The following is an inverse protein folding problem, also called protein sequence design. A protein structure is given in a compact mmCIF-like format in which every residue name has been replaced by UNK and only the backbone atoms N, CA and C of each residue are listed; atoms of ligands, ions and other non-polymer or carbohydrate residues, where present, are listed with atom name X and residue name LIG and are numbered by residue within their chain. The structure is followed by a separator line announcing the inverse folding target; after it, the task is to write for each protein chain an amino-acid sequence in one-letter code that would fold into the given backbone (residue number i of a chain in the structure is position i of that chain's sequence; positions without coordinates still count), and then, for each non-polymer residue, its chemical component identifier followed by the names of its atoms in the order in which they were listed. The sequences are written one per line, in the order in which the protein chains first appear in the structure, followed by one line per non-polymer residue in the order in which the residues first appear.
data_IF_241028630981
#
_entry.id   IF_241028630981
#
_cell.length_a   1.000
_cell.length_b   1.000
_cell.length_c   1.000
_cell.angle_alpha   90.00
_cell.angle_beta   90.00
_cell.angle_gamma   90.00
#
_symmetry.space_group_name_H-M   'P 1'
#
loop_
_entity.id
_entity.type
_entity.pdbx_description
1 polymer ?
#
# COMPACT_ATOMS: atom_id res chain seq x y z
N UNK A 1 -2.03 -8.88 2.09
CA UNK A 1 -1.93 -9.75 1.04
C UNK A 1 -1.96 -11.07 1.58
N UNK A 2 -1.38 -11.47 2.52
CA UNK A 2 -0.90 -13.04 2.62
C UNK A 2 -2.29 -13.38 3.73
N UNK A 3 -2.81 -12.90 4.55
CA UNK A 3 -4.17 -13.44 4.59
C UNK A 3 -4.95 -13.60 4.30
N UNK A 4 -5.52 -12.39 2.85
CA UNK A 4 -6.70 -12.67 1.72
C UNK A 4 -6.19 -14.22 1.34
N UNK A 5 -4.87 -14.65 0.31
CA UNK A 5 -4.79 -14.98 -0.12
C UNK A 5 -4.63 -16.88 0.58
N UNK A 6 -4.18 -16.80 1.68
CA UNK A 6 -4.30 -18.05 2.76
C UNK A 6 -5.72 -18.14 2.69
N UNK A 7 -6.66 -17.35 3.10
CA UNK A 7 -8.02 -17.78 3.29
C UNK A 7 -8.73 -18.35 1.94
N UNK A 8 -8.49 -17.75 0.28
CA UNK A 8 -8.88 -17.69 -0.58
C UNK A 8 -8.36 -19.21 -1.31
N UNK A 9 -7.10 -19.88 -0.95
CA UNK A 9 -6.62 -21.00 -1.19
C UNK A 9 -6.53 -22.38 -0.04
N UNK A 10 -7.59 -22.50 0.53
CA UNK A 10 -7.84 -23.58 1.19
C UNK A 10 -7.05 -23.02 2.91
N UNK A 11 -7.23 -21.81 3.19
CA UNK A 11 -6.81 -21.39 4.70
C UNK A 11 -5.61 -21.91 5.20
N UNK A 12 -5.59 -23.52 6.20
CA UNK A 12 -4.25 -23.45 6.97
C UNK A 12 -3.36 -23.99 5.73
N UNK A 13 -4.21 -25.05 4.66
CA UNK A 13 -3.68 -25.81 3.71
C UNK A 13 -2.56 -24.99 3.25
N UNK A 14 -2.93 -24.34 3.02
CA UNK A 14 -1.83 -23.08 2.01
C UNK A 14 -0.53 -22.95 2.58
N UNK A 15 -0.37 -22.95 3.88
CA UNK A 15 0.98 -22.98 4.04
C UNK A 15 1.72 -24.18 3.98
N UNK A 16 1.64 -24.99 3.61
CA UNK A 16 2.28 -26.34 3.54
C UNK A 16 3.14 -25.47 1.70
N UNK A 17 2.56 -25.74 0.87
CA UNK A 17 3.06 -25.04 -0.01
C UNK A 17 3.83 -23.64 0.09
N UNK A 18 3.18 -22.75 0.98
CA UNK A 18 4.02 -21.65 0.88
C UNK A 18 4.66 -21.68 1.24
N UNK A 19 5.89 -22.57 3.02
CA UNK A 19 6.83 -23.31 3.18
C UNK A 19 7.42 -23.82 2.56
N UNK A 20 7.13 -24.30 1.93
CA UNK A 20 8.04 -25.42 0.92
C UNK A 20 8.30 -24.84 -0.79
N UNK A 21 8.13 -23.72 -1.06
CA UNK A 21 8.24 -22.71 -2.05
C UNK A 21 9.35 -21.32 -1.33
N UNK A 22 9.07 -21.35 0.00
CA UNK A 22 9.70 -20.61 0.83
C UNK A 22 11.03 -20.48 0.91
N UNK A 23 11.70 -22.33 1.64
CA UNK A 23 12.72 -22.62 1.40
C UNK A 23 13.61 -23.31 0.51
N UNK A 24 12.64 -23.69 -0.30
CA UNK A 24 13.75 -23.95 -2.05
C UNK A 24 13.67 -23.15 -2.92
N UNK A 25 12.58 -22.09 -2.94
CA UNK A 25 12.17 -21.32 -3.98
C UNK A 25 13.20 -19.86 -3.37
N UNK A 26 12.46 -18.81 -2.05
CA UNK A 26 12.47 -17.36 -1.87
C UNK A 26 13.39 -17.94 -1.13
N UNK A 27 14.16 -18.43 -0.11
CA UNK A 27 15.40 -18.12 0.71
C UNK A 27 16.56 -18.40 0.52
N UNK A 28 17.01 -19.66 -1.10
CA UNK A 28 18.20 -19.83 -1.41
C UNK A 28 18.05 -18.08 -2.76
N UNK A 29 17.34 -17.78 -3.39
CA UNK A 29 17.46 -16.21 -4.08
C UNK A 29 17.52 -15.35 -2.95
N UNK A 30 16.93 -14.92 -2.05
CA UNK A 30 17.39 -13.98 -1.23
C UNK A 30 18.75 -14.08 -0.52
N UNK A 31 19.45 -15.39 -0.14
CA UNK A 31 20.79 -15.20 0.28
C UNK A 31 21.34 -15.18 -0.86
N UNK A 32 21.68 -15.46 -1.36
CA UNK A 32 22.33 -15.13 -3.11
C UNK A 32 22.64 -13.74 -3.24
N UNK A 33 21.35 -13.23 -3.28
CA UNK A 33 21.26 -11.43 -3.46
C UNK A 33 22.31 -10.96 -2.15
N UNK A 34 22.59 -11.51 -1.24
CA UNK A 34 22.69 -10.81 0.39
C UNK A 34 24.30 -10.73 0.19
N UNK A 35 24.49 -11.99 -0.05
CA UNK A 35 26.25 -12.91 -0.59
C UNK A 35 26.48 -11.84 -1.66
N UNK A 36 25.90 -11.84 -2.70
CA UNK A 36 26.54 -11.52 -3.93
C UNK A 36 26.60 -9.59 -3.65
N UNK A 37 25.97 -8.88 -2.95
CA UNK A 37 25.75 -7.59 -2.60
C UNK A 37 27.18 -7.49 -1.29
N UNK A 38 27.46 -8.49 -0.16
CA UNK A 38 28.39 -8.29 0.72
C UNK A 38 29.87 -8.34 -0.15
N UNK A 39 29.44 -9.27 -0.69
CA UNK A 39 31.37 -9.84 -1.45
C UNK A 39 31.50 -8.91 -2.16
N UNK A 40 30.68 -8.14 -3.24
CA UNK A 40 31.05 -7.22 -4.61
C UNK A 40 31.08 -5.85 -3.60
N UNK A 41 29.90 -5.47 -2.75
CA UNK A 41 29.96 -4.32 -1.80
C UNK A 41 29.96 -2.97 -3.13
N UNK A 42 29.62 -3.54 -4.09
CA UNK A 42 28.45 -2.10 -5.03
C UNK A 42 27.50 -2.10 -5.40
N UNK A 43 26.61 -1.22 -5.92
CA UNK A 43 25.33 -1.23 -5.96
C UNK A 43 24.57 -2.13 -7.43
N UNK A 44 23.99 -1.97 -7.71
CA UNK A 44 22.74 -3.09 -8.16
C UNK A 44 23.20 -2.92 -9.96
N UNK A 45 23.88 -1.46 -10.16
CA UNK A 45 24.36 -1.64 -11.95
C UNK A 45 25.50 -2.70 -11.47
N UNK A 46 26.57 -1.49 -10.93
CA UNK A 46 27.72 -1.94 -11.00
C UNK A 46 28.49 -3.48 -10.54
N UNK A 47 27.58 -4.19 -10.07
CA UNK A 47 27.27 -5.58 -9.51
C UNK A 47 27.49 -6.32 -10.43
N UNK A 48 27.06 -6.20 -11.86
CA UNK A 48 27.19 -6.51 -13.05
C UNK A 48 28.48 -6.58 -13.71
N UNK A 49 29.05 -5.85 -13.84
CA UNK A 49 30.99 -5.98 -14.05
C UNK A 49 31.54 -7.80 -13.81
N UNK A 50 30.60 -8.77 -13.38
CA UNK A 50 31.08 -10.03 -13.38
C UNK A 50 30.40 -10.46 -14.46
N UNK A 51 29.76 -10.10 -15.03
CA UNK A 51 29.34 -10.43 -16.33
C UNK A 51 28.17 -9.38 -16.98
N UNK A 52 29.39 -8.48 -17.92
CA UNK A 52 28.63 -7.33 -18.99
C UNK A 52 27.10 -7.83 -19.61
N UNK A 53 26.99 -8.76 -19.89
CA UNK A 53 25.08 -8.58 -21.07
C UNK A 53 24.34 -8.49 -19.85
N UNK A 54 24.51 -8.67 -18.84
CA UNK A 54 23.06 -8.73 -17.84
C UNK A 54 23.27 -7.52 -16.92
N UNK A 55 24.21 -6.48 -17.23
CA UNK A 55 24.00 -5.19 -17.31
C UNK A 55 22.85 -4.73 -16.87
N UNK A 56 22.51 -4.74 -18.13
CA UNK A 56 20.91 -4.52 -17.96
C UNK A 56 19.71 -5.23 -16.91
N UNK A 57 19.95 -6.29 -16.50
CA UNK A 57 19.08 -6.40 -14.92
C UNK A 57 19.21 -5.55 -13.66
N UNK A 58 20.24 -4.98 -13.60
CA UNK A 58 20.59 -3.45 -12.45
C UNK A 58 19.93 -2.40 -13.02
N UNK A 59 20.39 -2.41 -14.56
CA UNK A 59 19.18 -1.24 -14.54
C UNK A 59 17.43 -1.13 -14.67
N UNK A 60 16.83 -3.01 -14.97
CA UNK A 60 15.79 -2.69 -14.81
C UNK A 60 15.44 -2.92 -13.16
N UNK A 61 16.27 -3.42 -12.25
CA UNK A 61 15.94 -3.46 -10.93
C UNK A 61 15.71 -2.39 -10.24
N UNK A 62 16.85 -1.22 -10.55
CA UNK A 62 16.51 0.22 -10.13
C UNK A 62 15.63 1.09 -10.80
N UNK A 63 14.97 0.96 -11.98
CA UNK A 63 13.39 0.94 -12.54
C UNK A 63 12.02 0.63 -11.99
N UNK A 64 12.28 -0.67 -11.70
CA UNK A 64 11.62 -1.37 -10.94
C UNK A 64 11.32 -0.94 -9.09
N UNK A 65 12.67 -0.82 -8.85
CA UNK A 65 12.23 0.13 -7.53
C UNK A 65 11.91 1.48 -7.58
N UNK A 66 11.94 2.25 -8.30
CA UNK A 66 11.46 3.68 -8.91
C UNK A 66 10.38 3.72 -9.04
N UNK A 67 9.17 2.74 -9.63
CA UNK A 67 7.91 2.69 -10.09
C UNK A 67 7.32 2.18 -8.54
N UNK A 68 7.86 1.59 -8.22
CA UNK A 68 7.44 0.42 -6.87
C UNK A 68 7.19 1.86 -5.55
N UNK A 69 8.72 2.80 -5.68
CA UNK A 69 8.49 3.78 -4.61
C UNK A 69 7.19 5.08 -4.68
N UNK A 70 6.56 5.17 -5.89
CA UNK A 70 5.55 6.08 -6.09
C UNK A 70 4.36 5.32 -5.48
N UNK A 71 4.05 4.26 -5.92
CA UNK A 71 2.68 3.57 -5.00
C UNK A 71 2.85 3.63 -3.70
N UNK A 72 3.92 3.03 -3.17
CA UNK A 72 4.02 2.71 -1.76
C UNK A 72 4.09 3.67 -1.13
N UNK A 73 4.64 4.91 -1.96
CA UNK A 73 4.46 6.59 -0.80
C UNK A 73 3.20 6.90 -0.86
N UNK A 74 1.98 6.45 -1.91
CA UNK A 74 1.30 6.76 -1.91
C UNK A 74 -0.10 5.98 -0.48
N UNK A 75 0.24 5.56 -0.92
CA UNK A 75 -0.35 4.08 0.34
C UNK A 75 0.65 4.82 1.72
N UNK A 76 1.58 5.10 1.85
CA UNK A 76 1.77 5.37 3.47
C UNK A 76 1.17 6.75 3.07
N UNK A 77 1.20 7.56 3.00
CA UNK A 77 0.39 9.07 2.69
C UNK A 77 -1.19 8.73 3.06
N UNK A 78 -1.61 7.87 2.64
CA UNK A 78 -3.03 7.32 3.34
C UNK A 78 -3.15 6.77 4.38
N UNK A 79 -1.80 6.29 5.00
CA UNK A 79 -2.06 5.82 6.37
C UNK A 79 -1.73 6.93 7.38
N UNK A 80 -0.96 7.70 7.04
CA UNK A 80 -0.80 9.27 7.81
C UNK A 80 -2.18 10.27 7.94
N UNK A 81 -2.58 9.98 6.86
CA UNK A 81 -4.04 10.77 6.84
C UNK A 81 -5.01 10.42 7.72
N UNK A 82 -5.18 8.27 7.40
CA UNK A 82 -5.96 7.96 8.56
C UNK A 82 -5.24 8.23 10.16
N UNK A 83 -4.17 8.42 10.30
CA UNK A 83 -3.34 8.38 11.91
C UNK A 83 -3.77 9.72 12.08
N UNK A 84 -4.08 10.64 11.52
CA UNK A 84 -4.32 12.09 11.50
C UNK A 84 -5.87 12.55 12.17
N UNK A 85 -6.12 11.69 11.45
CA UNK A 85 -8.39 11.85 11.54
C UNK A 85 -8.39 11.01 12.66
N UNK A 86 -7.30 9.98 12.79
CA UNK A 86 -8.13 9.29 14.39
C UNK A 86 -7.99 9.67 15.64
N UNK A 87 -7.02 11.10 15.43
CA UNK A 87 -7.00 12.18 16.91
C UNK A 87 -8.39 12.79 17.43
N UNK A 88 -9.23 12.41 16.45
CA UNK A 88 -10.63 13.26 16.89
C UNK A 88 -11.25 12.17 17.84
N UNK A 89 -12.07 13.04 18.78
CA UNK A 89 -13.06 12.06 19.60
C UNK A 89 -14.01 11.24 19.05
N UNK A 90 -14.65 11.61 18.23
CA UNK A 90 -14.93 10.82 17.17
C UNK A 90 -14.80 10.05 15.76
N UNK A 91 -14.50 8.94 15.95
CA UNK A 91 -13.77 8.52 14.33
C UNK A 91 -14.87 9.01 12.98
N UNK A 92 -14.41 9.59 12.11
CA UNK A 92 -15.36 9.85 10.60
C UNK A 92 -15.60 8.90 10.00
N UNK A 93 -15.23 7.61 9.83
CA UNK A 93 -15.49 6.52 9.44
C UNK A 93 -16.62 5.65 10.52
N UNK A 94 -17.15 6.16 11.80
CA UNK A 94 -17.49 5.70 12.82
C UNK A 94 -19.47 5.16 12.50
N UNK A 95 -19.85 6.42 11.61
CA UNK A 95 -20.57 6.79 11.49
C UNK A 95 -21.70 7.29 10.42
N UNK A 96 -22.83 6.70 9.84
CA UNK A 96 -23.35 7.34 8.37
C UNK A 96 -23.97 8.42 8.53
N UNK A 97 -23.82 9.21 9.70
CA UNK A 97 -24.18 11.18 9.29
C UNK A 97 -23.11 11.63 9.05
N UNK A 98 -22.66 11.95 7.81
CA UNK A 98 -21.48 12.61 7.53
C UNK A 98 -21.74 12.89 6.05
N UNK A 99 -21.37 14.47 5.41
CA UNK A 99 -22.04 15.09 4.72
C UNK A 99 -21.39 13.94 3.19
N UNK A 100 -20.43 13.28 3.30
CA UNK A 100 -20.14 12.03 1.94
C UNK A 100 -20.99 10.55 1.93
N UNK A 101 -21.47 10.71 2.85
CA UNK A 101 -22.58 9.39 2.93
C UNK A 101 -23.60 9.44 2.15
N UNK A 102 -23.75 8.16 1.67
CA UNK A 102 -25.08 7.90 0.75
C UNK A 102 -26.07 7.90 1.76
N UNK A 103 -27.84 8.12 1.16
CA UNK A 103 -28.88 7.24 1.43
C UNK A 103 -28.51 5.82 1.92
N UNK A 104 -28.02 5.24 1.16
CA UNK A 104 -27.84 3.50 1.75
C UNK A 104 -26.32 3.25 2.34
N UNK A 105 -25.71 4.19 3.41
CA UNK A 105 -24.94 3.99 4.08
C UNK A 105 -25.09 2.92 5.25
N UNK A 106 -24.63 1.90 5.83
CA UNK A 106 -24.60 1.01 7.20
C UNK A 106 -23.36 0.96 7.80
N UNK A 107 -23.80 1.80 9.00
CA UNK A 107 -22.95 1.72 10.53
C UNK A 107 -23.20 0.67 11.22
N UNK A 108 -24.16 -0.04 11.65
CA UNK A 108 -24.72 -1.50 12.13
C UNK A 108 -25.68 -0.73 13.79
N UNK A 109 -25.05 0.74 13.56
CA UNK A 109 -25.98 0.91 14.87
C UNK A 109 -27.55 1.52 14.75
N UNK A 110 -27.64 1.64 13.27
CA UNK A 110 -29.55 1.62 12.97
C UNK A 110 -30.49 0.60 13.60
N UNK A 111 -30.90 0.30 14.94
CA UNK A 111 -32.19 -0.60 15.34
C UNK A 111 -32.93 -0.34 13.97
N UNK A 112 -33.52 -1.04 12.97
CA UNK A 112 -35.03 -1.16 12.98
C UNK A 112 -34.81 -0.30 11.49
N UNK A 113 -34.46 -0.59 10.28
CA UNK A 113 -35.62 -0.54 9.18
C UNK A 113 -34.89 -1.53 8.32
N UNK A 114 -35.87 -2.37 7.67
CA UNK A 114 -35.88 -3.90 6.76
C UNK A 114 -34.53 -3.04 5.62
N UNK A 115 -33.19 -4.08 5.75
CA UNK A 115 -32.19 -3.62 4.96
C UNK A 115 -33.16 -4.28 3.34
N UNK A 116 -33.36 -3.19 2.50
CA UNK A 116 -34.02 -3.90 1.28
C UNK A 116 -33.46 -5.20 0.70
N UNK A 117 -33.59 -6.32 0.39
CA UNK A 117 -33.22 -7.38 0.51
C UNK A 117 -32.83 -7.79 -0.85
N UNK A 118 -31.77 -6.92 -1.71
CA UNK A 118 -31.12 -6.79 -2.72
C UNK A 118 -30.03 -6.44 -3.04
N UNK A 119 -29.32 -5.60 -2.03
CA UNK A 119 -27.98 -5.46 -2.49
C UNK A 119 -27.29 -5.50 -1.19
N UNK A 120 -26.12 -5.46 -0.95
CA UNK A 120 -25.35 -5.48 0.55
C UNK A 120 -25.11 -3.85 0.71
N UNK A 121 -25.61 -3.17 1.44
CA UNK A 121 -25.75 -1.82 1.71
C UNK A 121 -23.92 -1.83 1.73
N UNK A 122 -23.31 -0.22 1.27
CA UNK A 122 -21.85 0.07 1.68
C UNK A 122 -21.89 0.47 3.12
N UNK A 123 -20.93 -0.20 3.90
CA UNK A 123 -20.29 0.19 5.35
C UNK A 123 -19.90 1.79 5.17
N UNK A 124 -19.83 2.25 6.38
CA UNK A 124 -19.76 3.61 6.80
C UNK A 124 -17.96 3.66 6.68
N UNK A 125 -17.25 3.38 6.72
CA UNK A 125 -15.85 2.97 6.30
C UNK A 125 -15.41 2.47 5.04
N UNK A 126 -16.26 1.96 4.23
CA UNK A 126 -15.90 1.90 2.89
C UNK A 126 -16.62 2.77 1.77
N UNK A 127 -17.37 3.89 2.49
CA UNK A 127 -17.80 5.02 2.06
C UNK A 127 -17.07 6.25 2.15
N UNK A 128 -16.21 6.30 3.78
CA UNK A 128 -15.53 6.70 3.81
C UNK A 128 -13.99 7.29 3.00
N UNK A 129 -13.59 6.00 2.80
CA UNK A 129 -12.38 5.93 2.21
C UNK A 129 -12.55 6.33 0.81
N UNK A 130 -13.85 5.58 0.04
CA UNK A 130 -14.07 5.88 -1.53
C UNK A 130 -15.00 7.20 -1.74
N UNK A 131 -15.64 7.93 -0.91
CA UNK A 131 -15.86 9.39 -1.03
C UNK A 131 -15.61 10.09 -0.62
N UNK A 132 -14.83 9.88 0.53
CA UNK A 132 -14.81 11.20 1.24
C UNK A 132 -12.95 11.22 1.24
N UNK A 133 -12.38 9.97 1.56
CA UNK A 133 -10.71 9.92 1.12
C UNK A 133 -10.17 10.19 -0.31
N UNK A 134 -10.59 9.17 -1.31
CA UNK A 134 -10.47 9.00 -2.64
C UNK A 134 -10.96 10.13 -3.21
N UNK A 135 -12.37 9.76 -3.37
CA UNK A 135 -13.08 10.90 -4.27
C UNK A 135 -13.43 10.11 -5.62
N UNK A 136 -13.42 8.59 -5.25
CA UNK A 136 -13.66 7.81 -6.47
C UNK A 136 -14.86 8.33 -7.68
N UNK A 137 -15.96 8.90 -6.74
CA UNK A 137 -17.21 9.12 -6.80
C UNK A 137 -17.36 10.10 -8.20
N UNK A 138 -16.47 11.23 -7.93
CA UNK A 138 -16.13 12.48 -8.92
C UNK A 138 -15.43 12.36 -10.36
N UNK A 139 -14.70 10.57 -10.45
CA UNK A 139 -13.91 10.18 -11.95
C UNK A 139 -14.54 9.04 -12.27
N UNK A 140 -15.36 9.23 -13.60
CA UNK A 140 -15.37 8.39 -14.41
C UNK A 140 -14.66 7.23 -14.96
N UNK A 141 -13.58 7.01 -14.11
CA UNK A 141 -12.17 5.98 -14.48
C UNK A 141 -10.96 6.37 -15.05
N UNK A 142 -10.43 5.86 -15.23
CA UNK A 142 -8.43 5.89 -15.68
C UNK A 142 -8.50 7.09 -16.92
N UNK A 143 -9.21 7.32 -17.18
CA UNK A 143 -9.72 8.74 -18.48
C UNK A 143 -10.15 9.88 -18.11
N UNK A 144 -10.55 9.74 -16.83
CA UNK A 144 -10.54 11.08 -16.42
C UNK A 144 -10.25 10.96 -14.39
N UNK A 145 -8.79 11.11 -14.44
CA UNK A 145 -8.29 11.13 -12.83
C UNK A 145 -9.22 12.22 -11.70
N UNK A 146 -9.81 14.00 -12.38
CA UNK A 146 -9.96 14.45 -11.96
C UNK A 146 -8.96 15.45 -11.16
N UNK A 147 -8.91 16.33 -10.23
CA UNK A 147 -7.97 17.34 -9.49
C UNK A 147 -7.64 16.19 -8.42
N UNK A 148 -6.10 16.31 -8.24
CA UNK A 148 -5.77 15.45 -6.85
C UNK A 148 -6.07 16.27 -5.38
N UNK A 149 -6.77 15.49 -4.53
CA UNK A 149 -6.65 16.06 -2.94
C UNK A 149 -6.07 16.51 -2.33
N UNK A 150 -6.15 17.77 -2.74
CA UNK A 150 -4.32 18.37 -1.45
C UNK A 150 -4.21 18.06 -0.30
N UNK A 151 -5.49 17.49 0.96
CA UNK A 151 -5.13 16.66 1.67
C UNK A 151 -4.37 15.71 2.21
N UNK A 152 -4.11 14.87 0.69
CA UNK A 152 -3.59 13.83 0.35
C UNK A 152 -2.24 14.17 0.00
N UNK A 153 -2.53 15.56 -0.87
CA UNK A 153 -0.81 15.77 -1.51
C UNK A 153 -0.01 15.97 -0.29
N UNK A 154 -0.64 16.94 0.51
CA UNK A 154 0.15 17.16 1.77
C UNK A 154 0.88 16.32 2.90
N UNK A 155 -0.43 15.01 3.02
CA UNK A 155 -0.12 13.97 3.81
C UNK A 155 1.34 13.37 2.61
N UNK A 156 1.59 13.35 1.63
CA UNK A 156 2.26 12.83 0.50
C UNK A 156 3.41 13.19 0.97
N UNK A 157 3.61 14.81 0.77
CA UNK A 157 4.69 15.48 1.17
C UNK A 157 5.20 15.35 2.51
N UNK A 158 4.42 15.17 3.03
CA UNK A 158 5.19 14.66 4.75
C UNK A 158 5.77 13.33 4.89
N UNK A 159 5.37 12.69 3.61
CA UNK A 159 6.60 11.05 3.70
C UNK A 159 7.25 11.31 3.23
N UNK A 160 7.42 11.91 2.10
CA UNK A 160 8.65 12.36 1.15
C UNK A 160 9.91 12.94 2.25
N UNK A 161 9.38 14.15 3.08
CA UNK A 161 10.20 14.78 3.93
C UNK A 161 10.51 13.76 5.05
N UNK A 162 9.58 13.16 5.59
CA UNK A 162 10.24 12.16 6.42
C UNK A 162 11.32 11.45 6.25
N UNK A 163 10.96 10.45 4.56
CA UNK A 163 12.05 10.10 3.84
C UNK A 163 13.22 10.68 3.93
N UNK A 164 13.19 11.79 3.09
CA UNK A 164 14.25 12.74 3.24
C UNK A 164 15.14 12.77 4.03
N UNK A 165 15.05 13.35 5.39
CA UNK A 165 15.35 13.22 6.86
C UNK A 165 15.98 12.17 7.01
N UNK A 166 15.57 10.52 6.89
CA UNK A 166 15.82 9.32 7.36
C UNK A 166 17.32 8.83 6.07
N UNK A 167 16.74 9.11 4.78
CA UNK A 167 18.01 9.21 4.04
C UNK A 167 19.04 10.06 3.55
N UNK A 168 18.93 11.32 4.38
CA UNK A 168 19.64 11.93 4.16
C UNK A 168 21.40 12.32 4.37
N UNK A 169 21.50 11.62 5.29
CA UNK A 169 22.51 10.65 6.03
C UNK A 169 23.70 9.56 5.26
N UNK A 170 23.03 8.92 4.23
CA UNK A 170 22.90 7.56 3.79
C UNK A 170 22.90 6.70 4.98
N UNK A 171 23.34 5.47 5.19
CA UNK A 171 23.01 4.17 5.43
C UNK A 171 23.23 4.62 6.79
N UNK A 172 24.09 5.15 7.39
CA UNK A 172 24.55 5.83 8.54
C UNK A 172 23.43 6.28 9.58
N UNK A 173 22.52 6.56 8.98
CA UNK A 173 21.28 7.56 9.73
C UNK A 173 19.89 6.70 9.52
N UNK A 174 19.66 5.40 8.53
CA UNK A 174 18.96 4.90 8.73
C UNK A 174 18.89 3.65 9.42
N UNK A 175 19.77 3.52 10.10
CA UNK A 175 20.40 2.69 11.07
C UNK A 175 20.16 2.56 12.64
#
# INVERSE_FOLDING_TARGET
RFPYLCYKNGGGAFLIPYILMLLFGAMPLFYMELVLGQYNRQGPVSVWKICPIFKGVGLCSVLVAFYASFYYNVIIGWSFFFLYSSFSAELPWLRCNNTWNTEGCWDGLANGSEAAANLTPPSAAAEYFERAVLELHLSDGVHDLGAPRWQLAVSLLIVYIVLYFALFKGVKSSG
#
